data_IF_449134281855
#
_entry.id   IF_449134281855
#
_cell.length_a   1.000
_cell.length_b   1.000
_cell.length_c   1.000
_cell.angle_alpha   90.00
_cell.angle_beta   90.00
_cell.angle_gamma   90.00
#
_symmetry.space_group_name_H-M   'P 1'
#
loop_
_entity.id
_entity.type
_entity.pdbx_description
1 polymer ?
#
# COMPACT_ATOMS: atom_id res chain seq x y z
N UNK A 1 3.20 -11.84 12.94
CA UNK A 1 2.01 -10.75 12.84
C UNK A 1 2.41 -9.54 13.49
N UNK A 2 2.60 -8.47 13.26
CA UNK A 2 2.90 -7.01 14.08
C UNK A 2 1.99 -7.08 14.97
N UNK A 3 2.23 -6.50 16.36
CA UNK A 3 1.04 -6.05 17.45
C UNK A 3 0.34 -4.86 17.59
N UNK A 4 1.23 -4.00 16.37
CA UNK A 4 0.80 -2.44 16.09
C UNK A 4 0.47 -2.27 14.75
N UNK A 5 -0.69 -1.23 14.22
CA UNK A 5 -1.46 -1.32 12.62
C UNK A 5 0.19 -0.03 12.06
N UNK A 6 0.74 0.03 12.42
CA UNK A 6 2.24 0.66 12.15
C UNK A 6 3.68 -0.28 12.68
N UNK A 7 4.23 -0.22 11.61
CA UNK A 7 5.60 -1.28 11.56
C UNK A 7 6.56 -0.23 11.41
N UNK A 8 7.68 0.18 11.37
CA UNK A 8 8.73 1.37 11.28
C UNK A 8 9.57 -0.27 10.40
N UNK A 9 10.43 1.07 9.16
CA UNK A 9 11.04 0.33 8.33
C UNK A 9 12.49 -0.92 8.88
N UNK A 10 12.91 -0.65 10.11
CA UNK A 10 13.73 -1.71 10.48
C UNK A 10 13.23 -2.78 10.30
N UNK A 11 11.96 -2.76 11.15
CA UNK A 11 10.60 -3.82 11.81
C UNK A 11 10.81 -5.09 10.07
N UNK A 12 10.34 -3.92 8.82
CA UNK A 12 10.13 -4.65 8.00
C UNK A 12 11.05 -5.18 7.06
N UNK A 13 12.39 -4.30 7.49
CA UNK A 13 13.53 -5.08 6.64
C UNK A 13 13.97 -6.63 7.40
N UNK A 14 13.94 -5.55 8.41
CA UNK A 14 14.55 -6.83 9.11
C UNK A 14 13.78 -8.74 8.96
N UNK A 15 12.53 -8.10 8.84
CA UNK A 15 11.15 -9.23 8.35
C UNK A 15 11.65 -9.96 7.60
N UNK A 16 11.67 -9.27 6.25
CA UNK A 16 12.04 -9.45 5.01
C UNK A 16 13.76 -10.11 4.61
N UNK A 17 14.74 -10.03 5.38
CA UNK A 17 15.55 -10.71 5.47
C UNK A 17 15.20 -11.98 6.42
N UNK A 18 14.77 -12.09 6.94
CA UNK A 18 14.81 -13.02 7.93
C UNK A 18 13.87 -14.28 7.50
N UNK A 19 12.47 -13.99 6.84
CA UNK A 19 11.86 -14.70 6.34
C UNK A 19 12.13 -14.90 4.59
N UNK A 20 12.55 -16.48 4.44
CA UNK A 20 12.80 -16.47 2.93
C UNK A 20 11.62 -16.68 2.26
N UNK A 21 10.38 -17.24 2.58
CA UNK A 21 9.00 -17.11 2.09
C UNK A 21 8.19 -16.20 2.87
N UNK A 22 8.08 -15.08 2.90
CA UNK A 22 6.77 -14.55 3.71
C UNK A 22 5.75 -14.02 3.31
N UNK A 23 4.61 -14.47 3.65
CA UNK A 23 3.01 -14.41 3.19
C UNK A 23 2.88 -12.51 3.87
N UNK A 24 3.44 -11.87 2.98
CA UNK A 24 3.37 -10.81 2.80
C UNK A 24 3.59 -9.79 1.46
N UNK A 25 2.51 -9.26 1.19
CA UNK A 25 2.70 -8.38 0.18
C UNK A 25 2.39 -6.46 0.76
N UNK A 26 3.77 -5.92 -0.26
CA UNK A 26 3.83 -4.00 0.12
C UNK A 26 3.60 -3.70 -1.08
N UNK A 27 2.53 -3.07 -0.17
CA UNK A 27 1.68 -1.91 -1.49
C UNK A 27 1.94 -0.47 -1.29
N UNK A 28 2.80 0.37 -2.47
CA UNK A 28 2.47 1.37 -2.33
C UNK A 28 1.50 2.84 -3.20
N UNK A 29 1.30 3.17 -2.30
CA UNK A 29 0.05 4.06 -2.24
C UNK A 29 -0.19 5.64 -2.27
N UNK A 30 1.24 5.57 -3.09
CA UNK A 30 1.40 7.78 -2.63
C UNK A 30 0.54 8.13 -4.23
N UNK A 31 0.11 9.16 -3.45
CA UNK A 31 -0.58 9.59 -4.27
C UNK A 31 -0.66 11.25 -4.13
N UNK A 32 -1.04 12.16 -4.90
CA UNK A 32 -1.07 13.57 -4.91
C UNK A 32 -2.11 14.30 -5.48
N UNK A 33 -3.25 14.97 -4.55
CA UNK A 33 -4.09 15.23 -5.05
C UNK A 33 -4.10 16.81 -6.61
N UNK A 34 -3.11 17.52 -5.90
CA UNK A 34 -2.89 18.04 -7.35
C UNK A 34 -2.52 17.60 -8.92
N UNK A 35 -2.00 15.82 -8.08
CA UNK A 35 -1.63 15.88 -9.81
C UNK A 35 -1.32 14.23 -9.75
N UNK A 36 -2.69 13.50 -9.96
CA UNK A 36 -3.08 12.63 -9.70
C UNK A 36 -2.07 11.30 -10.64
N UNK A 37 -1.68 11.44 -12.05
CA UNK A 37 -0.50 10.67 -12.11
C UNK A 37 0.84 10.56 -11.44
N UNK A 38 1.22 11.91 -10.64
CA UNK A 38 2.54 11.89 -9.83
C UNK A 38 2.84 10.52 -9.17
N UNK A 39 2.02 10.28 -8.48
CA UNK A 39 2.33 8.99 -7.36
C UNK A 39 2.60 7.82 -8.59
N UNK A 40 2.06 7.42 -9.23
CA UNK A 40 2.57 6.40 -10.29
C UNK A 40 3.86 6.55 -10.77
N UNK A 41 4.43 7.78 -11.16
CA UNK A 41 5.58 8.23 -11.72
C UNK A 41 6.49 7.36 -11.05
N UNK A 42 6.35 8.51 -9.53
CA UNK A 42 7.15 7.65 -8.48
C UNK A 42 7.52 6.42 -8.11
N UNK A 43 6.18 5.60 -8.09
CA UNK A 43 6.29 3.71 -8.37
C UNK A 43 7.01 3.30 -9.02
N UNK A 44 6.91 3.81 -10.68
CA UNK A 44 7.47 3.42 -11.29
C UNK A 44 8.85 3.71 -11.71
N UNK A 45 9.73 4.98 -10.83
CA UNK A 45 10.63 5.10 -11.04
C UNK A 45 11.64 4.67 -9.76
N UNK A 46 11.16 4.40 -8.41
CA UNK A 46 11.34 3.65 -7.44
C UNK A 46 10.81 3.25 -6.73
N UNK A 47 10.48 1.80 -5.74
CA UNK A 47 9.58 2.05 -4.50
C UNK A 47 10.15 0.67 -4.20
N UNK A 48 9.78 0.23 -3.08
CA UNK A 48 10.14 -0.73 -2.23
C UNK A 48 9.82 -2.58 -3.09
N UNK A 49 11.02 -3.18 -2.49
CA UNK A 49 11.42 -3.77 -3.59
C UNK A 49 10.13 -5.17 -3.26
N UNK A 50 9.90 -5.34 -4.08
CA UNK A 50 8.50 -6.19 -4.40
C UNK A 50 6.97 -5.69 -4.28
N UNK A 51 7.11 -4.43 -4.05
CA UNK A 51 5.55 -3.72 -3.65
C UNK A 51 5.25 -3.78 -4.93
N UNK A 52 3.84 -3.47 -4.85
CA UNK A 52 2.53 -3.44 -5.89
C UNK A 52 2.03 -1.69 -5.70
N UNK A 53 1.55 -1.42 -6.93
CA UNK A 53 0.97 -0.07 -6.49
C UNK A 53 -0.67 0.14 -6.68
N UNK A 54 -1.23 0.65 -5.64
CA UNK A 54 -2.87 1.14 -5.57
C UNK A 54 -2.99 3.03 -5.80
N UNK A 55 -3.77 3.22 -7.11
CA UNK A 55 -4.20 4.61 -7.03
C UNK A 55 -5.30 5.02 -6.14
N UNK A 56 -5.04 5.95 -5.30
CA UNK A 56 -5.97 6.50 -4.55
C UNK A 56 -7.43 6.52 -5.30
N UNK A 57 -7.41 7.18 -6.97
CA UNK A 57 -8.42 7.55 -7.74
C UNK A 57 -9.25 6.19 -8.65
N UNK A 58 -7.80 5.62 -9.06
CA UNK A 58 -8.14 4.54 -10.12
C UNK A 58 -8.56 3.16 -9.58
N UNK A 59 -7.85 3.32 -8.00
CA UNK A 59 -8.16 1.41 -7.77
C UNK A 59 -8.37 1.50 -6.34
N UNK A 60 -8.66 2.66 -5.34
CA UNK A 60 -9.31 2.97 -4.23
C UNK A 60 -10.46 3.96 -3.99
N UNK A 61 -10.54 3.85 -4.91
CA UNK A 61 -12.32 4.63 -5.20
C UNK A 61 -13.17 4.29 -6.58
N UNK A 62 -13.95 4.57 -6.42
CA UNK A 62 -14.99 4.77 -7.72
C UNK A 62 -15.43 6.01 -8.09
N UNK A 63 -15.48 6.48 -9.56
CA UNK A 63 -15.36 7.66 -10.16
C UNK A 63 -16.53 8.42 -8.94
N UNK A 64 -16.34 10.23 -8.66
CA UNK A 64 -17.23 10.74 -8.18
C UNK A 64 -18.75 11.02 -9.04
N UNK A 65 -19.45 10.80 -8.39
CA UNK A 65 -21.30 10.67 -8.49
C UNK A 65 -21.92 12.11 -7.73
N UNK A 66 -23.60 12.08 -7.94
CA UNK A 66 -23.86 12.66 -7.54
C UNK A 66 -24.12 12.52 -5.62
N UNK A 67 -23.89 11.58 -5.38
CA UNK A 67 -23.76 11.53 -4.02
C UNK A 67 -22.11 11.05 -3.64
N UNK A 68 -21.78 10.56 -2.41
CA UNK A 68 -20.70 9.69 -1.90
C UNK A 68 -19.90 11.01 -1.69
N UNK A 69 -19.10 12.18 -1.91
CA UNK A 69 -17.98 12.96 -2.08
C UNK A 69 -16.95 12.67 -2.91
N UNK A 70 -15.58 12.91 -3.13
CA UNK A 70 -14.63 12.85 -3.71
C UNK A 70 -14.04 11.82 -4.00
N UNK A 71 -14.29 10.64 -3.05
CA UNK A 71 -13.43 9.68 -3.25
C UNK A 71 -14.56 8.50 -2.92
N UNK A 72 -16.05 8.44 -3.58
CA UNK A 72 -16.67 7.20 -3.05
C UNK A 72 -15.74 5.76 -2.69
N UNK A 73 -16.50 4.91 -1.93
CA UNK A 73 -16.03 2.83 -2.08
C UNK A 73 -15.74 2.84 -3.53
N UNK A 74 -14.92 2.00 -3.48
CA UNK A 74 -14.38 1.46 -4.59
C UNK A 74 -15.31 -0.11 -4.72
N UNK A 75 -15.73 -0.48 -5.98
CA UNK A 75 -16.51 -1.73 -6.75
C UNK A 75 -15.58 -2.71 -5.86
N UNK A 76 -16.09 -3.59 -4.80
CA UNK A 76 -15.71 -4.42 -3.78
C UNK A 76 -14.97 -5.51 -4.38
N UNK A 77 -15.95 -5.67 -5.97
CA UNK A 77 -15.22 -6.97 -6.97
C UNK A 77 -13.95 -6.21 -7.54
N UNK A 78 -14.06 -5.10 -8.15
CA UNK A 78 -12.86 -4.92 -9.05
C UNK A 78 -11.80 -4.69 -7.88
N UNK A 79 -11.98 -4.26 -6.91
CA UNK A 79 -10.81 -4.51 -5.42
C UNK A 79 -10.21 -5.48 -5.52
N UNK A 80 -10.96 -6.31 -5.35
CA UNK A 80 -10.79 -8.10 -4.63
C UNK A 80 -10.00 -8.70 -6.05
N UNK A 81 -10.81 -8.66 -7.22
CA UNK A 81 -9.71 -9.02 -8.18
C UNK A 81 -8.16 -8.18 -8.41
N UNK A 82 -8.23 -6.86 -7.95
CA UNK A 82 -7.14 -6.68 -7.89
C UNK A 82 -6.35 -7.31 -6.99
N UNK A 83 -6.63 -7.21 -5.73
CA UNK A 83 -5.70 -7.58 -4.53
C UNK A 83 -5.33 -8.84 -5.11
N UNK A 84 -6.20 -10.01 -5.47
CA UNK A 84 -5.91 -10.78 -5.84
C UNK A 84 -4.85 -11.27 -6.41
N UNK A 85 -4.91 -10.50 -7.76
CA UNK A 85 -4.06 -10.20 -8.68
C UNK A 85 -2.41 -10.27 -7.94
N UNK A 86 -2.30 -9.48 -6.68
CA UNK A 86 -0.99 -9.06 -6.00
C UNK A 86 -0.57 -10.16 -5.22
N UNK A 87 -1.39 -11.26 -5.76
CA UNK A 87 -1.38 -12.52 -4.08
C UNK A 87 -1.92 -12.05 -2.77
N UNK A 88 -2.92 -11.44 -2.25
CA UNK A 88 -3.40 -10.86 -1.22
C UNK A 88 -4.71 -11.94 -1.08
N UNK A 89 -4.35 -13.10 -0.50
CA UNK A 89 -5.43 -13.65 0.56
C UNK A 89 -5.78 -13.57 1.60
N UNK A 90 -6.34 -14.35 2.70
CA UNK A 90 -6.80 -14.06 3.82
C UNK A 90 -5.78 -14.17 4.89
N UNK A 91 -4.42 -14.89 4.84
CA UNK A 91 -3.66 -15.19 5.37
C UNK A 91 -2.19 -14.19 5.02
N UNK A 92 -2.20 -13.13 3.63
CA UNK A 92 -1.02 -12.55 3.80
C UNK A 92 -1.42 -11.17 4.86
N UNK A 93 -0.23 -11.19 5.07
CA UNK A 93 -0.23 -9.66 5.82
C UNK A 93 0.19 -8.40 4.39
N UNK A 94 -0.46 -7.38 4.73
CA UNK A 94 -0.47 -6.51 3.66
C UNK A 94 0.34 -5.00 4.80
N UNK A 95 1.64 -4.71 4.12
CA UNK A 95 2.31 -3.49 4.97
C UNK A 95 1.53 -2.33 3.14
N UNK A 96 1.45 -1.68 3.86
CA UNK A 96 1.03 -0.19 2.91
C UNK A 96 1.92 0.96 3.53
N UNK A 97 2.18 1.98 2.09
CA UNK A 97 2.79 2.91 2.68
C UNK A 97 2.71 4.02 1.61
N UNK A 98 3.06 5.11 1.83
CA UNK A 98 2.87 6.64 0.93
C UNK A 98 4.09 7.18 1.77
N UNK A 99 4.00 8.63 1.31
CA UNK A 99 5.10 9.25 1.66
C UNK A 99 4.27 10.88 1.95
N UNK A 100 3.02 10.72 2.70
CA UNK A 100 1.80 12.16 3.25
C UNK A 100 1.58 11.97 4.57
N UNK A 101 2.38 10.92 5.73
CA UNK A 101 1.94 10.96 6.96
C UNK A 101 0.80 10.07 6.93
N UNK A 102 0.59 8.58 6.20
CA UNK A 102 -0.65 7.86 5.96
C UNK A 102 -2.34 8.39 5.52
N UNK A 103 -1.53 9.82 4.53
CA UNK A 103 -2.67 10.06 4.00
C UNK A 103 -3.60 9.20 3.17
N UNK A 104 -2.57 8.51 2.36
CA UNK A 104 -3.15 7.86 1.12
C UNK A 104 -3.09 6.33 1.69
N UNK A 105 -2.04 5.85 2.10
CA UNK A 105 -1.92 4.78 2.94
C UNK A 105 -3.09 3.62 3.72
N UNK A 106 -3.44 5.39 4.68
CA UNK A 106 -4.88 5.07 5.92
C UNK A 106 -5.90 4.32 4.92
N UNK A 107 -6.02 5.04 3.70
CA UNK A 107 -7.41 4.57 2.61
C UNK A 107 -7.11 2.90 2.53
N UNK A 108 -6.33 2.38 2.05
CA UNK A 108 -6.39 1.25 2.07
C UNK A 108 -6.04 -0.35 2.93
N UNK A 109 -5.65 0.81 4.00
CA UNK A 109 -5.54 0.12 5.61
C UNK A 109 -7.07 0.23 5.71
N UNK A 110 -7.76 1.18 5.77
CA UNK A 110 -9.26 1.09 6.23
C UNK A 110 -10.10 0.49 5.32
N UNK A 111 -10.25 0.23 3.91
CA UNK A 111 -10.92 -0.71 3.53
C UNK A 111 -10.44 -1.97 3.52
N UNK A 112 -9.39 -2.42 3.18
CA UNK A 112 -8.85 -3.81 4.07
C UNK A 112 -9.82 -4.36 5.44
N UNK A 113 -10.14 -3.26 6.22
CA UNK A 113 -10.38 -3.79 7.32
C UNK A 113 -12.05 -3.66 7.27
N UNK A 114 -12.47 -2.58 6.57
CA UNK A 114 -13.82 -2.69 6.37
C UNK A 114 -14.30 -4.00 5.62
N UNK A 115 -13.47 -4.33 4.30
CA UNK A 115 -13.78 -6.06 4.26
C UNK A 115 -13.47 -7.30 4.89
N UNK A 116 -13.17 -6.75 6.10
CA UNK A 116 -13.03 -7.75 7.18
C UNK A 116 -11.28 -8.41 6.80
N UNK A 117 -10.41 -8.03 6.19
CA UNK A 117 -8.97 -8.37 6.03
C UNK A 117 -8.26 -7.16 7.35
N UNK A 118 -8.13 -7.83 8.04
CA UNK A 118 -7.49 -7.50 9.57
C UNK A 118 -5.72 -7.63 9.38
N UNK A 119 -5.47 -8.57 8.82
CA UNK A 119 -3.82 -8.78 8.77
C UNK A 119 -3.19 -7.26 7.58
N UNK A 120 -3.31 -6.26 8.13
CA UNK A 120 -3.06 -4.77 7.52
C UNK A 120 -2.08 -4.10 8.39
N UNK A 121 -0.92 -3.44 7.93
CA UNK A 121 0.07 -2.47 8.79
C UNK A 121 0.78 -1.46 7.68
N UNK A 122 0.69 -0.08 8.52
CA UNK A 122 1.43 1.04 8.10
C UNK A 122 2.70 1.40 7.89
N UNK A 123 3.40 1.37 7.06
CA UNK A 123 4.59 1.48 7.21
C UNK A 123 5.29 2.83 7.71
N UNK A 124 5.82 3.07 8.79
CA UNK A 124 6.35 4.40 9.51
C UNK A 124 7.29 5.22 8.79
N UNK A 125 6.68 6.71 8.77
CA UNK A 125 7.21 7.56 7.60
C UNK A 125 7.32 6.98 6.20
N UNK A 126 6.95 6.24 5.95
CA UNK A 126 6.59 5.71 4.74
C UNK A 126 8.05 5.42 3.61
N UNK A 127 8.04 5.54 2.23
CA UNK A 127 9.06 5.93 1.23
C UNK A 127 10.29 6.63 2.24
N UNK A 128 10.20 7.60 2.29
CA UNK A 128 11.01 8.63 3.02
C UNK A 128 11.76 8.18 3.92
N UNK A 129 11.06 7.27 5.08
CA UNK A 129 11.86 6.96 6.14
C UNK A 129 12.88 5.51 5.47
N UNK A 130 11.75 4.88 4.99
CA UNK A 130 12.83 3.09 4.02
C UNK A 130 14.52 4.58 3.65
N UNK A 131 14.39 5.04 2.70
CA UNK A 131 15.22 5.51 1.72
C UNK A 131 16.32 6.04 3.02
N UNK A 132 15.85 7.11 3.68
CA UNK A 132 16.39 7.36 5.14
C UNK A 132 17.69 6.07 5.54
N UNK A 133 17.06 5.61 6.10
CA UNK A 133 17.24 4.35 7.09
C UNK A 133 18.47 3.20 6.20
N UNK A 134 18.75 3.90 4.33
CA UNK A 134 19.83 2.92 3.54
C UNK A 134 19.31 2.22 3.11
N UNK A 135 17.89 1.61 3.41
CA UNK A 135 17.49 0.27 2.64
C UNK A 135 17.40 0.68 1.29
N UNK A 136 17.20 -0.68 0.48
CA UNK A 136 17.00 -0.86 -0.83
C UNK A 136 15.93 -0.31 -1.86
N UNK A 137 16.00 0.23 -2.96
CA UNK A 137 14.52 0.82 -3.47
C UNK A 137 14.61 -0.32 -5.60
N UNK A 138 13.87 0.08 -5.51
CA UNK A 138 13.99 -0.47 -7.39
C UNK A 138 13.05 -0.23 -8.46
N UNK A 139 13.32 -0.20 -9.29
CA UNK A 139 12.39 0.49 -10.27
C UNK A 139 11.98 -0.84 -10.94
N UNK A 140 11.92 -2.08 -10.93
CA UNK A 140 11.54 -3.29 -11.38
C UNK A 140 9.85 -4.22 -10.37
N UNK A 141 9.28 -4.36 -11.36
CA UNK A 141 7.75 -4.96 -11.47
C UNK A 141 8.10 -5.62 -10.56
N UNK A 142 6.78 -6.41 -9.96
CA UNK A 142 6.90 -7.55 -8.56
C UNK A 142 6.70 -8.69 -9.67
#
# INVERSE_FOLDING_TARGET
MPTSPIVTAAWLHNYLEQESNPNLTIVDCRFALGDPDLGRTQYETAHLPGAYYLDLNRDLSSPAGVHGGRHPLPDDRVLGAKLAAMRIDAQTLVIAYDDSRFGFAARLWWLLRYYGHERVALLDGGYSNWVKAGYSVTGNLP
#
